data_IF_325089214507
#
_entry.id   IF_325089214507
#
_cell.length_a   1.000
_cell.length_b   1.000
_cell.length_c   1.000
_cell.angle_alpha   90.00
_cell.angle_beta   90.00
_cell.angle_gamma   90.00
#
_symmetry.space_group_name_H-M   'P 1'
#
loop_
_entity.id
_entity.type
_entity.pdbx_description
1 polymer ?
#
# COMPACT_ATOMS: atom_id res chain seq x y z
N UNK A 1 33.96 -22.94 -24.19
CA UNK A 1 33.08 -21.63 -23.32
C UNK A 1 32.24 -22.58 -22.88
N UNK A 2 31.93 -22.84 -21.54
CA UNK A 2 30.48 -22.96 -21.15
C UNK A 2 30.02 -21.39 -20.23
N UNK A 3 28.97 -21.00 -21.28
CA UNK A 3 28.22 -20.31 -20.37
C UNK A 3 27.67 -20.50 -18.52
N UNK A 4 28.61 -20.23 -17.85
CA UNK A 4 27.54 -20.26 -16.76
C UNK A 4 26.76 -19.06 -16.51
N UNK A 5 25.38 -19.38 -17.63
CA UNK A 5 24.90 -18.89 -16.66
C UNK A 5 23.80 -18.99 -16.05
N UNK A 6 24.01 -18.73 -14.56
CA UNK A 6 23.02 -19.10 -13.48
C UNK A 6 21.70 -18.36 -13.47
N UNK A 7 20.62 -19.18 -12.77
CA UNK A 7 19.55 -18.11 -13.07
C UNK A 7 19.44 -16.62 -12.74
N UNK A 8 19.08 -16.33 -13.95
CA UNK A 8 18.60 -14.67 -13.97
C UNK A 8 17.02 -14.57 -12.83
N UNK A 9 17.34 -13.28 -12.07
CA UNK A 9 15.86 -12.95 -11.34
C UNK A 9 15.69 -11.88 -11.68
N UNK A 10 14.76 -11.19 -12.59
CA UNK A 10 13.94 -10.32 -12.68
C UNK A 10 12.99 -10.11 -12.10
N UNK A 11 12.78 -8.90 -11.51
CA UNK A 11 11.14 -7.80 -11.23
C UNK A 11 11.04 -7.13 -11.82
N UNK A 12 9.85 -6.37 -11.87
CA UNK A 12 9.33 -5.17 -12.65
C UNK A 12 8.87 -4.43 -11.89
N UNK A 13 9.54 -3.43 -12.25
CA UNK A 13 9.30 -2.14 -11.30
C UNK A 13 8.77 -0.85 -12.72
N UNK A 14 7.29 -0.54 -12.12
CA UNK A 14 6.42 0.27 -13.01
C UNK A 14 6.76 -0.47 -14.60
N UNK A 15 7.45 0.05 -15.46
CA UNK A 15 7.50 0.16 -16.58
C UNK A 15 8.78 -0.79 -17.20
N UNK A 16 9.92 -0.91 -16.21
CA UNK A 16 11.05 -1.36 -16.23
C UNK A 16 11.02 -2.66 -15.71
N UNK A 17 12.38 -3.42 -16.36
CA UNK A 17 12.54 -4.82 -16.33
C UNK A 17 14.19 -4.49 -15.27
N UNK A 18 13.88 -5.10 -14.26
CA UNK A 18 14.79 -4.68 -13.24
C UNK A 18 15.89 -6.33 -12.58
N UNK A 19 17.00 -6.34 -13.52
CA UNK A 19 17.59 -7.77 -12.84
C UNK A 19 18.17 -7.72 -11.25
N UNK A 20 18.21 -8.30 -10.92
CA UNK A 20 18.85 -8.73 -9.28
C UNK A 20 19.77 -9.57 -9.66
N UNK A 21 20.97 -9.99 -8.64
CA UNK A 21 21.73 -10.55 -8.62
C UNK A 21 21.10 -11.77 -7.33
N UNK A 22 22.04 -13.19 -7.14
CA UNK A 22 21.26 -13.72 -6.25
C UNK A 22 20.99 -13.48 -4.59
N UNK A 23 21.90 -12.60 -4.47
CA UNK A 23 21.31 -12.37 -3.23
C UNK A 23 20.76 -11.06 -2.63
N UNK A 24 20.25 -10.29 -3.93
CA UNK A 24 19.31 -9.27 -3.88
C UNK A 24 18.36 -9.92 -4.21
N UNK A 25 18.01 -11.00 -4.99
CA UNK A 25 16.84 -11.81 -5.09
C UNK A 25 16.38 -12.40 -4.06
N UNK A 26 17.42 -12.87 -2.84
CA UNK A 26 16.73 -13.46 -1.83
C UNK A 26 16.25 -12.67 -0.85
N UNK A 27 16.67 -10.92 -0.66
CA UNK A 27 16.86 -10.31 0.13
C UNK A 27 15.46 -9.71 -0.59
N UNK A 28 15.21 -9.37 -1.49
CA UNK A 28 13.94 -8.78 -2.02
C UNK A 28 12.46 -9.98 -1.85
N UNK A 29 12.74 -11.50 -2.03
CA UNK A 29 11.73 -12.21 -1.31
C UNK A 29 11.31 -12.34 -0.14
N UNK A 30 12.87 -12.17 0.82
CA UNK A 30 12.31 -11.67 2.59
C UNK A 30 11.74 -10.12 2.91
N UNK A 31 11.33 -9.42 2.09
CA UNK A 31 11.59 -7.85 2.04
C UNK A 31 12.25 -7.64 3.21
N UNK A 32 13.90 -7.90 2.84
CA UNK A 32 15.01 -7.46 3.74
C UNK A 32 15.15 -5.99 3.16
N UNK A 33 15.25 -5.23 4.31
CA UNK A 33 15.78 -3.61 4.17
C UNK A 33 16.91 -3.92 3.66
N UNK A 34 17.77 -4.77 2.73
CA UNK A 34 19.44 -4.39 2.49
C UNK A 34 19.47 -3.03 1.83
N UNK A 35 20.17 -2.22 2.49
CA UNK A 35 20.84 -0.68 2.06
C UNK A 35 20.49 -0.74 0.13
N UNK A 36 21.38 -2.00 -0.43
CA UNK A 36 21.71 -2.24 -1.72
C UNK A 36 20.09 -2.04 -2.24
N UNK A 37 18.78 -2.52 -1.71
CA UNK A 37 17.57 -2.58 -2.68
C UNK A 37 17.02 -1.40 -2.53
N UNK A 38 17.02 -0.52 -1.36
CA UNK A 38 16.55 0.49 -0.82
C UNK A 38 17.33 1.74 -1.85
N UNK A 39 18.55 1.40 -1.80
CA UNK A 39 19.81 2.63 -2.59
C UNK A 39 19.24 2.84 -4.12
N UNK A 40 18.78 1.54 -4.86
CA UNK A 40 18.03 1.47 -5.93
C UNK A 40 16.61 1.90 -5.58
N UNK A 41 16.24 1.85 -5.02
CA UNK A 41 14.57 2.48 -5.14
C UNK A 41 13.62 1.37 -5.81
N UNK A 42 14.23 0.07 -5.21
CA UNK A 42 13.35 -1.34 -5.23
C UNK A 42 12.74 -2.06 -4.27
N UNK A 43 12.74 -0.94 -3.06
CA UNK A 43 12.16 -0.82 -1.78
C UNK A 43 12.27 0.54 -0.72
N UNK A 44 11.50 0.55 -0.23
CA UNK A 44 11.49 1.58 0.74
C UNK A 44 11.25 1.03 2.09
N UNK A 45 11.69 1.93 3.08
CA UNK A 45 11.68 1.35 4.53
C UNK A 45 11.06 2.64 5.11
N UNK A 46 9.36 1.94 5.53
CA UNK A 46 8.15 3.11 6.16
C UNK A 46 8.36 2.94 7.69
N UNK A 47 8.84 3.82 8.15
CA UNK A 47 9.52 3.73 9.82
C UNK A 47 7.95 5.00 10.47
N UNK A 48 7.89 4.64 11.49
CA UNK A 48 6.77 5.78 12.08
C UNK A 48 7.74 6.94 12.03
N UNK A 49 8.91 7.55 12.88
CA UNK A 49 9.39 8.67 12.20
C UNK A 49 8.76 9.24 11.01
N UNK A 50 9.16 8.57 9.42
CA UNK A 50 9.26 8.78 8.27
C UNK A 50 7.70 8.99 7.92
N UNK A 51 6.70 8.14 7.96
CA UNK A 51 5.52 7.46 7.54
C UNK A 51 4.42 8.91 6.89
N UNK A 52 4.67 10.18 7.49
CA UNK A 52 3.64 10.93 6.92
C UNK A 52 4.46 11.51 5.79
N UNK A 53 6.20 11.46 5.88
CA UNK A 53 6.95 12.18 4.81
C UNK A 53 6.87 11.29 3.69
N UNK A 54 6.67 9.62 3.72
CA UNK A 54 6.35 8.84 2.92
C UNK A 54 4.92 8.98 2.14
N UNK A 55 3.76 8.85 3.46
CA UNK A 55 2.32 9.59 2.78
C UNK A 55 2.52 10.60 2.00
N UNK A 56 2.84 11.64 2.29
CA UNK A 56 2.60 12.71 1.47
C UNK A 56 3.29 12.83 0.06
N UNK A 57 4.09 12.15 0.09
CA UNK A 57 5.29 11.94 -1.80
C UNK A 57 4.55 10.51 -2.11
N UNK A 58 3.58 9.99 -1.47
CA UNK A 58 2.32 9.11 -2.53
C UNK A 58 1.24 9.28 -2.78
N UNK A 59 0.42 8.43 -3.38
CA UNK A 59 -0.43 8.32 -3.73
C UNK A 59 -1.15 6.94 -3.55
N UNK A 60 -2.09 6.65 -2.80
CA UNK A 60 -2.54 5.03 -2.81
C UNK A 60 -3.87 5.11 -4.09
N UNK A 61 -3.38 4.40 -5.02
CA UNK A 61 -4.84 4.10 -6.22
C UNK A 61 -5.22 2.55 -5.99
N UNK A 62 -6.61 2.85 -5.94
CA UNK A 62 -7.58 1.35 -5.90
C UNK A 62 -7.30 0.47 -7.54
N UNK A 63 -7.07 -0.35 -7.38
CA UNK A 63 -7.04 -1.53 -8.39
C UNK A 63 -8.26 -1.95 -8.35
N UNK A 64 -9.08 -2.09 -7.73
CA UNK A 64 -10.18 -3.02 -7.49
C UNK A 64 -11.69 -2.21 -6.77
N UNK A 65 -12.82 -2.59 -7.25
CA UNK A 65 -13.76 -2.21 -7.24
C UNK A 65 -14.08 -2.93 -5.46
N UNK A 66 -15.20 -1.92 -4.86
CA UNK A 66 -16.08 -1.93 -3.26
C UNK A 66 -16.88 -2.97 -3.52
N UNK A 67 -16.76 -3.75 -3.15
CA UNK A 67 -18.33 -4.53 -3.13
C UNK A 67 -18.83 -4.87 -1.89
N UNK A 68 -18.78 -4.04 -1.08
CA UNK A 68 -19.56 -3.28 -0.04
C UNK A 68 -19.64 -5.04 1.24
N UNK A 69 -20.52 -4.83 2.15
CA UNK A 69 -20.14 -6.01 3.13
C UNK A 69 -20.29 -7.45 2.77
N UNK A 70 -19.17 -7.50 3.15
CA UNK A 70 -19.35 -9.61 2.75
C UNK A 70 -19.02 -9.98 3.96
N UNK A 71 -19.21 -9.56 5.21
CA UNK A 71 -19.42 -10.41 6.03
C UNK A 71 -19.23 -9.25 7.41
N UNK A 72 -20.37 -9.64 8.92
CA UNK A 72 -20.16 -8.40 9.95
C UNK A 72 -19.11 -7.26 10.13
N UNK A 73 -18.85 -6.73 9.77
CA UNK A 73 -18.02 -5.58 9.94
C UNK A 73 -16.54 -6.17 8.78
N UNK A 74 -16.83 -6.68 7.94
CA UNK A 74 -15.67 -6.32 6.82
C UNK A 74 -16.08 -6.15 5.08
N UNK A 75 -15.94 -4.74 4.52
CA UNK A 75 -16.15 -4.83 3.58
C UNK A 75 -14.99 -5.36 2.45
N UNK A 76 -15.28 -6.08 1.38
CA UNK A 76 -14.50 -6.72 0.43
C UNK A 76 -14.39 -5.45 -1.04
N UNK A 77 -12.90 -5.84 -1.56
CA UNK A 77 -12.34 -4.95 -2.47
C UNK A 77 -12.46 -5.94 -3.49
N UNK A 78 -12.57 -6.15 -4.72
CA UNK A 78 -12.47 -7.18 -5.54
C UNK A 78 -13.40 -6.71 -7.31
N UNK A 79 -13.30 -7.86 -7.69
CA UNK A 79 -13.95 -8.25 -8.52
C UNK A 79 -15.57 -8.69 -8.66
N UNK A 80 -16.49 -8.34 -9.16
CA UNK A 80 -17.80 -8.81 -8.93
C UNK A 80 -17.71 -10.43 -8.58
N UNK A 81 -18.01 -10.93 -7.32
CA UNK A 81 -18.54 -12.01 -6.86
C UNK A 81 -17.35 -12.41 -6.21
N UNK A 82 -16.16 -12.16 -6.34
CA UNK A 82 -14.59 -12.13 -6.31
C UNK A 82 -13.95 -11.42 -5.36
N UNK A 83 -14.16 -11.39 -3.87
CA UNK A 83 -13.13 -10.44 -3.26
C UNK A 83 -11.69 -10.99 -3.50
N UNK A 84 -11.22 -9.82 -3.29
CA UNK A 84 -9.39 -9.94 -3.70
C UNK A 84 -9.05 -9.63 -2.26
N UNK A 85 -9.29 -8.82 -1.48
CA UNK A 85 -8.89 -8.23 0.01
C UNK A 85 -10.52 -7.74 0.85
N UNK A 86 -10.59 -8.41 2.23
CA UNK A 86 -11.45 -7.78 2.97
C UNK A 86 -11.26 -6.83 3.89
N UNK A 87 -11.54 -5.71 4.61
CA UNK A 87 -11.32 -4.46 5.15
C UNK A 87 -11.85 -4.17 6.03
N UNK A 88 -11.56 -3.60 7.53
CA UNK A 88 -12.43 -2.88 8.22
C UNK A 88 -13.21 -1.56 7.27
N UNK A 89 -14.48 -1.19 7.84
CA UNK A 89 -15.36 -0.28 6.69
C UNK A 89 -14.65 1.31 6.47
N UNK A 90 -13.81 1.92 7.71
CA UNK A 90 -13.30 2.85 7.60
C UNK A 90 -12.04 2.87 6.58
N UNK A 91 -10.70 2.05 6.52
CA UNK A 91 -10.09 1.76 5.82
C UNK A 91 -10.57 1.58 4.34
N UNK A 92 -11.67 0.54 4.19
CA UNK A 92 -12.15 0.24 2.48
C UNK A 92 -12.61 1.95 1.83
N UNK A 93 -13.41 2.64 2.77
CA UNK A 93 -14.03 4.01 2.41
C UNK A 93 -12.56 5.07 2.35
N UNK A 94 -11.36 4.98 2.90
CA UNK A 94 -10.62 5.54 2.44
C UNK A 94 -10.12 4.99 1.30
N UNK A 95 -9.02 3.70 1.17
CA UNK A 95 -8.96 3.49 -0.21
C UNK A 95 -9.77 4.11 -1.28
N UNK A 96 -11.08 3.74 -1.23
CA UNK A 96 -12.58 3.88 -2.59
C UNK A 96 -11.91 5.49 -2.85
N UNK A 97 -11.62 6.33 -1.99
CA UNK A 97 -11.99 8.04 -1.85
C UNK A 97 -10.50 8.39 -2.36
N UNK A 98 -9.17 7.98 -1.79
CA UNK A 98 -8.09 7.89 -1.87
C UNK A 98 -7.43 9.03 -3.36
N UNK A 99 -8.14 8.38 -4.35
CA UNK A 99 -8.02 9.03 -5.46
C UNK A 99 -8.22 10.60 -5.63
N UNK A 100 -9.37 10.68 -4.77
CA UNK A 100 -9.84 12.69 -4.55
C UNK A 100 -8.46 13.04 -4.11
N UNK A 101 -7.79 12.10 -3.25
CA UNK A 101 -6.48 13.31 -2.67
C UNK A 101 -5.40 13.51 -3.25
N UNK A 102 -4.60 14.86 -3.34
CA UNK A 102 -3.61 14.98 -3.78
C UNK A 102 -2.25 14.01 -3.42
N UNK A 103 -2.67 13.11 -1.97
CA UNK A 103 -1.03 12.16 -1.76
C UNK A 103 -2.12 10.96 -0.27
N UNK A 104 -1.66 10.82 -0.07
CA UNK A 104 -2.05 9.43 1.04
C UNK A 104 -1.97 10.50 2.10
N UNK A 105 -1.24 11.18 2.55
CA UNK A 105 -1.95 11.84 3.67
C UNK A 105 -2.95 12.72 3.78
N UNK A 106 -2.77 13.72 2.88
CA UNK A 106 -4.24 14.50 2.76
C UNK A 106 -5.43 13.60 2.77
N UNK A 107 -5.54 12.24 2.18
CA UNK A 107 -6.42 10.90 1.98
C UNK A 107 -6.73 10.68 3.92
N UNK A 108 -5.58 10.26 4.40
CA UNK A 108 -5.47 10.11 5.72
C UNK A 108 -6.57 11.23 6.83
N UNK A 109 -6.24 12.67 6.16
CA UNK A 109 -6.52 13.71 7.17
C UNK A 109 -7.85 14.17 6.52
N UNK A 110 -8.40 13.73 5.11
CA UNK A 110 -9.79 14.02 5.08
C UNK A 110 -10.81 12.72 5.59
N UNK A 111 -10.23 11.70 5.16
CA UNK A 111 -11.17 10.52 6.17
C UNK A 111 -11.30 10.96 7.77
N UNK A 112 -10.27 11.60 8.76
CA UNK A 112 -10.06 11.61 9.41
C UNK A 112 -11.25 12.59 10.10
N UNK A 113 -11.40 13.84 9.55
CA UNK A 113 -12.07 14.95 9.45
C UNK A 113 -13.84 14.65 9.14
N UNK A 114 -13.83 13.63 8.01
CA UNK A 114 -15.48 13.21 7.66
C UNK A 114 -15.36 12.40 8.83
N UNK A 115 -14.83 11.41 9.27
CA UNK A 115 -15.24 10.35 10.77
C UNK A 115 -15.62 11.42 11.96
N UNK A 116 -14.52 12.50 12.34
CA UNK A 116 -14.96 13.33 13.93
C UNK A 116 -16.32 14.01 13.21
N UNK A 117 -16.67 14.22 12.12
CA UNK A 117 -17.56 15.72 11.69
C UNK A 117 -18.98 14.29 11.49
N UNK A 118 -18.76 13.14 11.54
CA UNK A 118 -19.57 12.14 11.60
C UNK A 118 -20.09 11.69 13.48
N UNK A 119 -19.05 12.28 13.97
CA UNK A 119 -19.90 12.02 15.14
C UNK A 119 -18.84 10.87 16.02
N UNK A 120 -17.85 10.28 15.13
CA UNK A 120 -17.46 9.12 15.44
C UNK A 120 -16.10 9.60 16.66
N UNK A 121 -15.76 8.92 17.72
CA UNK A 121 -15.22 9.15 18.74
C UNK A 121 -13.69 8.30 18.70
N UNK A 122 -14.11 7.63 17.71
CA UNK A 122 -12.30 6.73 17.60
C UNK A 122 -11.14 7.11 17.21
N UNK A 123 -9.86 7.08 18.42
CA UNK A 123 -8.84 7.68 17.61
C UNK A 123 -7.98 6.64 16.36
N UNK A 124 -8.71 5.74 16.30
CA UNK A 124 -7.76 5.08 14.93
C UNK A 124 -8.73 5.37 14.03
N UNK A 125 -9.62 6.40 14.08
CA UNK A 125 -10.28 6.93 12.89
C UNK A 125 -10.65 8.41 12.95
N UNK A 126 -10.41 8.94 14.00
CA UNK A 126 -10.14 10.35 13.84
C UNK A 126 -9.04 11.28 13.97
N UNK A 127 -7.56 10.62 14.48
CA UNK A 127 -6.44 10.83 14.22
C UNK A 127 -5.85 10.51 12.84
N UNK A 128 -5.39 11.14 12.21
CA UNK A 128 -4.97 11.08 11.03
C UNK A 128 -3.56 10.42 11.06
N UNK A 129 -3.14 10.49 11.85
CA UNK A 129 -1.61 9.77 11.83
C UNK A 129 -1.96 8.08 12.19
N UNK A 130 -3.28 7.94 13.67
CA UNK A 130 -3.41 6.43 13.52
C UNK A 130 -3.71 5.53 12.52
N UNK A 131 -5.49 6.76 11.45
CA UNK A 131 -5.65 6.15 10.39
C UNK A 131 -4.29 6.30 9.43
N UNK A 132 -3.23 6.88 9.00
CA UNK A 132 -2.03 6.61 8.06
C UNK A 132 -1.30 5.00 8.82
N UNK A 133 -1.07 4.60 10.14
CA UNK A 133 -1.22 3.54 10.63
C UNK A 133 -1.86 2.26 10.17
N UNK A 134 -3.05 2.64 10.62
CA UNK A 134 -4.10 1.71 10.21
C UNK A 134 -3.89 1.36 8.06
N UNK A 135 -3.65 2.06 7.52
CA UNK A 135 -3.17 2.20 6.04
C UNK A 135 -2.05 1.31 5.92
N UNK A 136 -1.01 1.60 6.42
CA UNK A 136 0.16 1.01 6.38
C UNK A 136 0.42 0.09 6.69
N UNK A 137 -0.04 -0.65 7.90
CA UNK A 137 -0.56 -1.88 8.52
C UNK A 137 -0.99 -2.65 7.20
N UNK A 138 -2.08 -2.47 6.71
CA UNK A 138 -3.19 -3.06 5.19
C UNK A 138 -2.23 -3.12 4.23
N UNK A 139 -1.29 -2.32 3.66
CA UNK A 139 -0.60 -1.89 2.75
C UNK A 139 -0.51 -3.10 2.08
N UNK A 140 0.57 -3.58 2.52
CA UNK A 140 0.96 -5.28 2.29
C UNK A 140 -0.07 -6.01 1.68
N UNK A 141 -0.76 -6.31 2.14
CA UNK A 141 -2.53 -6.85 1.74
C UNK A 141 -3.22 -6.51 0.69
N UNK A 142 -3.27 -5.14 0.56
CA UNK A 142 -3.77 -4.31 -0.58
C UNK A 142 -2.98 -4.93 -1.97
N UNK A 143 -1.62 -4.49 -1.56
CA UNK A 143 -0.74 -4.87 -2.60
C UNK A 143 -0.43 -5.86 -3.58
N UNK A 144 -0.46 -7.09 -2.04
CA UNK A 144 -0.03 -8.53 -2.77
C UNK A 144 -1.66 -9.31 -3.41
N UNK A 145 -2.50 -8.31 -2.68
CA UNK A 145 -3.66 -9.37 -3.48
C UNK A 145 -4.62 -8.39 -4.54
N UNK A 146 -3.21 -7.22 -4.89
CA UNK A 146 -3.75 -6.12 -6.47
C UNK A 146 -4.79 -5.64 -6.27
N UNK A 147 -5.21 -5.07 -5.05
CA UNK A 147 -6.29 -4.61 -4.90
C UNK A 147 -6.40 -3.41 -4.28
N UNK A 148 -4.80 -2.30 -4.60
CA UNK A 148 -4.04 -1.33 -4.83
C UNK A 148 -2.97 -0.94 -5.28
N UNK A 149 -3.07 -0.05 -5.57
CA UNK A 149 -1.28 0.47 -5.85
C UNK A 149 -0.92 1.67 -5.02
N UNK A 150 0.25 2.06 -5.08
CA UNK A 150 1.27 3.25 -4.17
C UNK A 150 1.66 3.68 -5.26
N UNK A 151 1.88 4.73 -6.01
CA UNK A 151 2.50 5.56 -6.93
C UNK A 151 3.19 7.23 -6.08
N UNK A 152 4.07 7.13 -6.96
CA UNK A 152 4.73 8.57 -6.04
C UNK A 152 3.96 9.82 -7.31
N UNK A 153 3.47 10.79 -6.42
CA UNK A 153 3.88 12.25 -6.88
C UNK A 153 4.51 12.95 -7.81
N UNK A 154 4.01 12.85 -8.78
CA UNK A 154 4.97 13.74 -9.68
C UNK A 154 4.94 15.39 -9.74
#
# INVERSE_FOLDING_TARGET
MRHQDGPVHEIRVGAEVVELSAAEHAAWLRAEPGAALVERGLLVEVLPDNAVGFASRHRLIPLALGLGTVEPGLVGLGLLHHPLVLLAPALADLVQWSPLSPDLWHACRVSAEAAAGAGIEDPEQIDPRQVLDGVLAALLTLLGGRAACVDVRL
#
